data_IF_705414261000
#
_entry.id   IF_705414261000
#
_cell.length_a   1.000
_cell.length_b   1.000
_cell.length_c   1.000
_cell.angle_alpha   90.00
_cell.angle_beta   90.00
_cell.angle_gamma   90.00
#
_symmetry.space_group_name_H-M   'P 1'
#
loop_
_entity.id
_entity.type
_entity.pdbx_description
1 polymer ?
#
# COMPACT_ATOMS: atom_id res chain seq x y z
N UNK A 1 -11.70 14.37 6.38
CA UNK A 1 -10.21 14.00 6.41
C UNK A 1 -9.97 12.82 6.08
N UNK A 2 -8.71 12.78 6.05
CA UNK A 2 -8.02 11.15 5.70
C UNK A 2 -6.63 11.28 5.99
N UNK A 3 -6.10 10.22 6.95
CA UNK A 3 -4.36 9.93 7.12
C UNK A 3 -4.16 8.85 7.21
N UNK A 4 -2.73 8.68 6.95
CA UNK A 4 -2.49 6.95 7.26
C UNK A 4 -2.12 7.01 8.30
N UNK A 5 -2.72 5.84 8.61
CA UNK A 5 -2.82 5.13 9.85
C UNK A 5 -1.24 4.98 10.79
N UNK A 6 -0.27 5.15 10.32
CA UNK A 6 1.19 5.41 10.29
C UNK A 6 1.70 6.97 10.89
N UNK A 7 0.58 7.78 10.80
CA UNK A 7 1.12 9.43 10.92
C UNK A 7 0.09 10.33 10.81
N UNK A 8 -1.42 9.80 11.72
CA UNK A 8 -2.37 10.23 12.08
C UNK A 8 -2.31 11.05 13.07
N UNK A 9 -1.55 12.22 13.00
CA UNK A 9 -1.70 13.40 13.73
C UNK A 9 -2.24 14.06 13.83
N UNK A 10 -2.94 14.66 12.61
CA UNK A 10 -4.44 15.44 13.11
C UNK A 10 -5.64 14.99 13.54
N UNK A 11 -5.69 13.62 13.64
CA UNK A 11 -6.83 12.74 14.55
C UNK A 11 -6.80 12.92 15.32
N UNK A 12 -5.25 12.15 16.13
CA UNK A 12 -4.68 12.31 17.35
C UNK A 12 -4.99 13.82 18.04
N UNK A 13 -5.25 14.71 17.34
CA UNK A 13 -5.49 16.43 17.75
C UNK A 13 -6.62 16.58 17.78
N UNK A 14 -7.31 16.21 17.28
CA UNK A 14 -8.75 16.31 17.26
C UNK A 14 -9.45 15.58 18.09
N UNK A 15 -8.77 14.33 18.42
CA UNK A 15 -8.86 13.67 19.96
C UNK A 15 -9.47 13.97 20.98
N UNK A 16 -7.70 14.84 20.99
CA UNK A 16 -7.07 15.69 22.35
C UNK A 16 -7.82 16.66 22.42
N UNK A 17 -8.14 17.24 21.42
CA UNK A 17 -9.11 19.00 21.51
C UNK A 17 -7.79 19.90 21.55
N UNK A 18 -6.50 19.60 20.75
CA UNK A 18 -5.33 20.29 21.18
C UNK A 18 -4.47 19.84 20.42
N UNK A 19 -3.40 20.62 19.76
CA UNK A 19 -2.59 19.82 18.75
C UNK A 19 -1.28 19.22 19.26
N UNK A 20 -1.25 17.74 19.10
CA UNK A 20 -0.73 16.23 19.82
C UNK A 20 0.73 16.32 18.70
N UNK A 21 1.63 16.24 19.22
CA UNK A 21 3.41 15.46 18.62
C UNK A 21 2.93 13.69 18.27
N UNK A 22 3.20 12.67 17.52
CA UNK A 22 3.24 11.78 17.62
C UNK A 22 4.90 11.56 17.45
N UNK A 23 5.31 10.19 18.85
CA UNK A 23 6.42 10.28 19.06
C UNK A 23 7.29 9.40 17.66
N UNK A 24 6.36 8.50 17.13
CA UNK A 24 7.09 7.50 15.47
C UNK A 24 5.72 8.26 14.68
N UNK A 25 6.23 8.02 13.27
CA UNK A 25 5.63 7.95 11.73
C UNK A 25 6.20 7.20 11.05
N UNK A 26 5.69 6.16 10.28
CA UNK A 26 5.98 5.39 9.61
C UNK A 26 4.76 5.23 8.32
N UNK A 27 4.90 5.64 7.32
CA UNK A 27 3.61 5.65 6.07
C UNK A 27 4.41 5.18 4.70
N UNK A 28 4.29 5.19 3.79
CA UNK A 28 4.27 5.03 2.70
C UNK A 28 3.74 6.00 2.14
N UNK A 29 2.97 6.52 2.32
CA UNK A 29 2.15 8.31 2.29
C UNK A 29 3.50 9.19 2.47
N UNK A 30 4.28 9.79 2.11
CA UNK A 30 5.47 10.58 3.02
C UNK A 30 5.48 12.40 2.71
N UNK A 31 4.30 12.56 1.24
CA UNK A 31 3.47 13.85 1.23
C UNK A 31 3.05 14.13 2.33
N UNK A 32 2.12 13.29 3.39
CA UNK A 32 1.25 13.58 4.58
C UNK A 32 2.18 13.17 5.84
N UNK A 33 3.26 12.78 5.76
CA UNK A 33 3.87 11.90 6.88
C UNK A 33 4.58 13.02 7.88
N UNK A 34 3.64 13.51 8.60
CA UNK A 34 3.62 14.86 9.96
C UNK A 34 3.49 14.55 11.09
N UNK A 35 4.58 14.50 11.97
CA UNK A 35 4.28 13.99 13.31
C UNK A 35 3.34 15.30 14.12
N UNK A 36 3.19 16.44 13.59
CA UNK A 36 3.06 17.67 14.30
C UNK A 36 1.88 18.21 13.78
N UNK A 37 0.55 18.49 13.57
CA UNK A 37 -0.14 19.51 12.69
C UNK A 37 0.09 20.64 12.99
N UNK A 38 -0.25 21.86 11.63
CA UNK A 38 0.28 23.05 11.95
C UNK A 38 -0.62 23.48 12.87
N UNK A 39 -0.11 24.23 13.91
CA UNK A 39 -1.26 25.19 15.07
C UNK A 39 -1.71 26.23 14.45
N UNK A 40 -1.66 26.73 13.42
CA UNK A 40 -2.33 27.98 12.74
C UNK A 40 -3.63 27.10 12.09
N UNK A 41 -3.15 26.09 11.26
CA UNK A 41 -4.49 25.42 10.86
C UNK A 41 -5.18 24.66 11.34
N UNK A 42 -4.86 23.92 12.95
CA UNK A 42 -5.73 23.18 13.76
C UNK A 42 -6.87 23.60 14.06
N UNK A 43 -7.00 24.85 14.72
CA UNK A 43 -8.78 25.99 14.40
C UNK A 43 -9.55 25.74 13.51
N UNK A 44 -9.01 25.85 12.39
CA UNK A 44 -9.63 25.84 11.18
C UNK A 44 -10.15 24.14 10.86
N UNK A 45 -9.48 23.53 10.75
CA UNK A 45 -10.04 21.94 10.68
C UNK A 45 -10.61 21.70 11.59
N UNK A 46 -10.41 21.68 12.90
CA UNK A 46 -11.62 21.39 13.91
C UNK A 46 -12.64 21.96 14.28
N UNK A 47 -12.99 22.93 13.66
CA UNK A 47 -14.59 23.83 12.83
C UNK A 47 -15.03 23.36 12.00
N UNK A 48 -14.09 22.58 11.23
CA UNK A 48 -14.73 23.08 8.80
C UNK A 48 -14.64 21.40 9.09
N UNK A 49 -14.14 20.51 9.80
CA UNK A 49 -14.03 18.82 9.56
C UNK A 49 -15.24 18.45 10.79
N UNK A 50 -15.88 17.54 9.46
CA UNK A 50 -17.09 16.58 9.98
C UNK A 50 -16.06 15.17 10.71
N UNK A 51 -14.80 14.75 10.49
CA UNK A 51 -14.38 13.84 11.09
C UNK A 51 -12.78 13.39 9.98
N UNK A 52 -12.51 12.39 10.79
CA UNK A 52 -10.91 11.76 10.18
C UNK A 52 -10.66 10.56 10.36
N UNK A 53 -10.64 9.73 8.80
CA UNK A 53 -10.55 8.52 8.63
C UNK A 53 -8.98 7.90 8.38
N UNK A 54 -8.24 7.26 8.87
CA UNK A 54 -7.44 6.40 9.34
C UNK A 54 -7.27 5.51 8.10
N UNK A 55 -6.08 5.50 7.21
CA UNK A 55 -6.07 4.39 6.38
C UNK A 55 -4.68 3.49 6.26
N UNK A 56 -4.77 2.26 6.52
CA UNK A 56 -3.53 1.25 6.57
C UNK A 56 -2.88 1.69 5.09
N UNK A 57 -1.27 1.41 4.78
CA UNK A 57 -0.58 1.40 3.97
C UNK A 57 -1.01 0.49 2.62
N UNK A 58 -1.28 -0.32 3.22
CA UNK A 58 -1.90 -2.02 2.39
C UNK A 58 -3.11 -0.95 1.45
N UNK A 59 -3.73 -0.96 2.63
CA UNK A 59 -5.23 -0.06 1.38
C UNK A 59 -4.68 1.31 0.34
N UNK A 60 -3.94 1.74 0.48
CA UNK A 60 -2.91 2.35 -0.28
C UNK A 60 -2.60 1.60 -1.66
N UNK A 61 -1.66 0.68 -1.81
CA UNK A 61 -1.14 -0.10 -2.27
C UNK A 61 -1.99 -0.62 -3.38
N UNK A 62 -3.65 -1.30 -2.24
CA UNK A 62 -5.09 -1.35 -3.35
C UNK A 62 -5.07 -0.34 -4.49
N UNK A 63 -5.18 0.90 -3.36
CA UNK A 63 -6.11 2.35 -4.21
C UNK A 63 -4.87 2.78 -5.69
N UNK A 64 -3.99 2.12 -5.26
CA UNK A 64 -2.71 2.86 -6.73
C UNK A 64 -3.04 1.68 -7.68
N UNK A 65 -3.17 0.63 -6.99
CA UNK A 65 -2.89 -0.63 -8.35
C UNK A 65 -4.86 -0.16 -8.77
N UNK A 66 -5.66 -0.19 -8.40
CA UNK A 66 -7.19 0.04 -9.23
C UNK A 66 -6.98 1.40 -9.95
N UNK A 67 -6.42 2.62 -9.30
CA UNK A 67 -6.04 4.06 -10.04
C UNK A 67 -5.44 3.39 -11.89
N UNK A 68 -4.64 2.89 -11.04
CA UNK A 68 -3.57 2.84 -12.35
C UNK A 68 -4.50 2.18 -13.32
N UNK A 69 -4.86 0.68 -13.10
CA UNK A 69 -5.63 -0.16 -13.72
C UNK A 69 -6.39 0.22 -14.54
N UNK A 70 -7.50 0.85 -13.54
CA UNK A 70 -9.24 1.25 -14.14
C UNK A 70 -9.27 2.48 -14.78
N UNK A 71 -8.27 3.21 -14.15
CA UNK A 71 -8.49 5.23 -15.04
C UNK A 71 -6.89 5.74 -15.56
N UNK A 72 -5.98 4.31 -15.71
CA UNK A 72 -4.72 4.60 -16.13
C UNK A 72 -4.33 6.09 -15.58
N UNK A 73 -3.61 6.06 -14.68
CA UNK A 73 -3.44 7.25 -14.10
C UNK A 73 -2.22 6.56 -13.12
N UNK A 74 -1.33 7.35 -12.74
CA UNK A 74 0.15 7.38 -11.86
C UNK A 74 -0.79 8.05 -10.73
N UNK A 75 -0.87 8.52 -9.51
CA UNK A 75 -1.32 8.86 -8.26
C UNK A 75 -0.19 8.70 -7.00
N UNK A 76 0.48 9.82 -6.52
CA UNK A 76 1.26 9.64 -5.43
C UNK A 76 0.56 8.75 -4.25
N UNK A 77 1.12 8.50 -3.09
CA UNK A 77 0.68 7.62 -2.08
C UNK A 77 -0.34 8.43 -1.37
N UNK A 78 0.19 9.72 -1.16
CA UNK A 78 -0.62 10.70 -0.13
C UNK A 78 -1.89 10.92 -1.23
N UNK A 79 -2.08 11.33 -2.09
CA UNK A 79 -3.10 11.67 -3.07
C UNK A 79 -4.30 10.35 -3.10
N UNK A 80 -3.73 9.25 -3.26
CA UNK A 80 -4.47 7.93 -2.69
C UNK A 80 -5.01 8.00 -1.23
N UNK A 81 -5.09 8.35 -0.42
CA UNK A 81 -5.75 8.28 0.89
C UNK A 81 -7.12 8.35 0.73
N UNK A 82 -7.90 9.53 -0.15
CA UNK A 82 -9.09 9.87 -0.52
C UNK A 82 -9.67 8.87 -1.08
N UNK A 83 -9.18 7.84 -2.04
CA UNK A 83 -9.81 6.55 -2.86
C UNK A 83 -9.93 5.81 -2.19
N UNK A 84 -8.56 4.90 -1.31
CA UNK A 84 -8.64 3.94 -0.22
C UNK A 84 -9.75 4.53 1.06
N UNK A 85 -10.13 5.68 0.83
CA UNK A 85 -11.11 5.84 2.21
C UNK A 85 -12.49 5.21 2.17
N UNK A 86 -12.55 5.64 0.50
CA UNK A 86 -13.95 5.48 0.31
C UNK A 86 -14.82 4.02 0.79
N UNK A 87 -13.98 3.18 1.10
CA UNK A 87 -14.05 1.46 1.49
C UNK A 87 -14.53 1.36 2.89
N UNK A 88 -14.60 3.15 3.35
CA UNK A 88 -14.87 3.09 5.20
C UNK A 88 -16.23 4.22 5.30
N UNK A 89 -16.85 4.34 3.89
CA UNK A 89 -18.10 5.59 3.86
C UNK A 89 -18.83 4.34 2.96
N UNK A 90 -20.16 5.17 4.03
CA UNK A 90 -21.44 4.60 3.25
C UNK A 90 -21.91 5.83 2.79
N UNK A 91 -21.99 6.10 1.02
CA UNK A 91 -22.18 6.97 0.18
C UNK A 91 -23.42 6.29 -0.52
N UNK A 92 -24.00 5.54 -0.45
CA UNK A 92 -25.15 5.16 -1.32
C UNK A 92 -26.22 6.13 -1.35
N UNK A 93 -26.19 6.69 -2.46
CA UNK A 93 -27.25 7.57 -3.08
C UNK A 93 -27.18 9.11 -2.92
N UNK A 94 -25.69 9.02 -2.10
CA UNK A 94 -24.71 10.57 -2.60
C UNK A 94 -23.88 10.31 -3.16
N UNK A 95 -23.22 12.27 -4.01
CA UNK A 95 -22.58 12.64 -4.73
C UNK A 95 -21.23 12.63 -3.74
N UNK A 96 -19.90 11.77 -3.93
CA UNK A 96 -18.49 11.57 -3.54
C UNK A 96 -17.74 12.28 -3.97
N UNK A 97 -17.01 13.58 -3.70
CA UNK A 97 -15.78 13.86 -4.74
C UNK A 97 -14.39 13.44 -3.94
N UNK A 98 -13.76 12.49 -4.15
CA UNK A 98 -12.44 12.62 -3.70
C UNK A 98 -11.20 13.44 -4.64
N UNK A 99 -10.64 14.51 -4.13
CA UNK A 99 -9.42 14.84 -4.74
C UNK A 99 -8.14 13.94 -4.31
N UNK A 100 -7.93 13.68 -6.19
CA UNK A 100 -6.59 13.38 -6.39
C UNK A 100 -5.55 13.99 -6.46
N UNK A 101 -4.19 13.84 -6.06
CA UNK A 101 -3.48 14.96 -5.53
C UNK A 101 -2.47 14.42 -5.76
N UNK A 102 -1.08 14.95 -6.66
CA UNK A 102 -0.04 14.88 -6.72
C UNK A 102 0.32 13.33 -7.62
N UNK A 103 1.19 13.52 -8.40
CA UNK A 103 2.30 12.57 -8.97
C UNK A 103 3.51 12.58 -9.30
N UNK A 104 4.14 12.60 -8.19
CA UNK A 104 5.55 12.87 -7.74
C UNK A 104 6.16 11.17 -7.59
N UNK A 105 6.23 10.33 -8.58
CA UNK A 105 6.35 9.28 -8.27
C UNK A 105 7.41 8.95 -8.83
N UNK A 106 8.84 7.60 -8.24
CA UNK A 106 9.92 7.19 -9.22
C UNK A 106 9.23 6.29 -9.90
N UNK A 107 10.19 5.43 -10.59
CA UNK A 107 9.77 4.12 -11.44
C UNK A 107 10.30 2.92 -10.30
N UNK A 108 10.90 3.13 -9.53
CA UNK A 108 11.31 2.01 -8.46
C UNK A 108 10.17 2.04 -7.49
N UNK A 109 9.66 3.30 -7.10
CA UNK A 109 8.44 3.33 -5.62
C UNK A 109 7.19 2.48 -6.91
N UNK A 110 7.14 2.92 -7.94
CA UNK A 110 6.07 2.64 -8.77
C UNK A 110 6.14 1.03 -9.16
N UNK A 111 7.25 0.23 -9.47
CA UNK A 111 7.37 -1.08 -9.78
C UNK A 111 7.34 -2.03 -8.86
N UNK A 112 7.79 -1.07 -7.83
CA UNK A 112 7.28 -1.86 -5.94
C UNK A 112 6.19 -2.13 -5.79
N UNK A 113 5.26 -0.84 -6.00
CA UNK A 113 3.59 -0.73 -5.32
C UNK A 113 3.10 -1.49 -6.27
N UNK A 114 3.35 -1.74 -7.71
CA UNK A 114 2.86 -2.89 -8.70
C UNK A 114 3.17 -4.35 -8.24
N UNK A 115 4.20 -4.73 -7.65
CA UNK A 115 4.51 -6.17 -7.06
C UNK A 115 3.87 -6.12 -6.15
N UNK A 116 3.56 -5.52 -5.03
CA UNK A 116 3.43 -5.47 -3.79
C UNK A 116 1.72 -5.71 -3.48
N UNK A 117 1.14 -4.60 -4.58
CA UNK A 117 -0.28 -4.93 -4.41
C UNK A 117 -0.59 -6.26 -5.60
N UNK A 118 0.32 -7.07 -6.61
CA UNK A 118 -0.01 -8.18 -7.09
C UNK A 118 -0.18 -9.48 -6.06
N UNK A 119 0.98 -9.41 -5.34
CA UNK A 119 1.07 -10.04 -4.58
C UNK A 119 -0.22 -10.14 -3.43
N UNK A 120 -0.32 -9.00 -3.27
CA UNK A 120 -1.76 -8.48 -1.66
C UNK A 120 -2.85 -8.82 -2.51
N UNK A 121 -2.90 -9.16 -3.79
CA UNK A 121 -4.45 -9.49 -4.52
C UNK A 121 -4.03 -11.34 -5.05
N UNK A 122 -3.37 -11.79 -4.38
CA UNK A 122 -2.89 -13.24 -4.87
C UNK A 122 -2.68 -13.76 -6.59
N UNK A 123 -1.96 -12.42 -7.30
CA UNK A 123 -2.03 -13.00 -9.00
C UNK A 123 -0.59 -13.17 -9.05
N UNK A 124 0.34 -12.60 -8.21
CA UNK A 124 1.77 -13.29 -7.93
C UNK A 124 1.88 -13.83 -6.64
N UNK A 125 2.89 -15.02 -6.58
CA UNK A 125 3.31 -15.74 -5.40
C UNK A 125 4.30 -15.97 -5.39
N UNK A 126 5.03 -15.72 -4.59
CA UNK A 126 6.63 -16.67 -4.76
C UNK A 126 6.88 -17.84 -3.36
N UNK A 127 7.93 -18.88 -3.99
CA UNK A 127 7.92 -19.88 -3.29
C UNK A 127 9.33 -20.02 -3.14
N UNK A 128 10.20 -20.89 -1.97
CA UNK A 128 11.67 -21.35 -2.20
C UNK A 128 11.01 -23.12 -2.09
N UNK A 129 11.14 -23.75 -2.50
CA UNK A 129 11.53 -25.29 -2.13
C UNK A 129 12.73 -26.00 -2.61
N UNK A 130 13.08 -26.76 -1.56
CA UNK A 130 14.59 -27.07 -1.46
C UNK A 130 14.10 -28.77 -2.12
N UNK A 131 15.20 -29.01 -3.31
CA UNK A 131 15.34 -29.68 -4.30
C UNK A 131 16.36 -30.52 -4.40
N UNK A 132 16.27 -32.27 -4.13
CA UNK A 132 17.56 -33.35 -4.23
C UNK A 132 18.34 -32.50 -5.98
N UNK A 133 20.09 -32.78 -5.54
CA UNK A 133 20.57 -32.04 -6.68
C UNK A 133 20.72 -33.53 -7.46
N UNK A 134 19.48 -33.78 -8.26
CA UNK A 134 19.64 -34.91 -9.36
C UNK A 134 19.26 -33.67 -10.84
N UNK A 135 19.23 -34.83 -11.47
CA UNK A 135 18.47 -34.15 -13.24
C UNK A 135 17.28 -34.52 -13.47
N UNK A 136 16.36 -33.72 -13.61
CA UNK A 136 15.32 -33.45 -13.85
C UNK A 136 14.45 -32.89 -12.41
N UNK A 137 14.90 -32.70 -11.54
CA UNK A 137 13.74 -32.77 -10.45
C UNK A 137 13.14 -30.99 -11.08
N UNK A 138 14.42 -29.87 -11.19
CA UNK A 138 13.37 -28.82 -11.76
C UNK A 138 12.32 -28.98 -12.64
N UNK A 139 12.01 -29.95 -13.73
CA UNK A 139 11.56 -30.56 -14.63
C UNK A 139 9.84 -30.19 -14.03
N UNK A 140 10.35 -31.70 -12.51
CA UNK A 140 8.86 -32.24 -11.90
C UNK A 140 8.38 -30.68 -11.76
N UNK A 141 9.11 -29.68 -10.76
CA UNK A 141 8.56 -28.29 -10.53
C UNK A 141 7.68 -27.25 -11.43
N UNK A 142 8.31 -27.91 -12.63
CA UNK A 142 8.03 -26.86 -13.38
C UNK A 142 6.40 -27.65 -14.33
N UNK A 143 6.99 -28.74 -14.48
CA UNK A 143 5.21 -29.38 -15.05
C UNK A 143 4.84 -29.66 -14.16
N UNK A 144 4.62 -29.28 -13.00
CA UNK A 144 3.66 -29.08 -11.73
C UNK A 144 2.90 -27.93 -11.73
N UNK A 145 3.48 -27.01 -11.92
CA UNK A 145 3.25 -25.34 -11.83
C UNK A 145 2.51 -25.19 -13.41
N UNK A 146 2.79 -26.05 -14.35
CA UNK A 146 1.97 -25.92 -15.80
C UNK A 146 0.57 -26.36 -15.61
N UNK A 147 0.83 -28.15 -15.23
CA UNK A 147 -0.51 -28.36 -15.10
C UNK A 147 -1.55 -27.76 -13.90
N UNK A 148 -1.10 -26.71 -12.96
CA UNK A 148 -2.09 -26.39 -11.96
C UNK A 148 -2.58 -24.49 -13.03
N UNK A 149 -2.22 -24.38 -14.13
CA UNK A 149 -2.06 -23.56 -15.40
C UNK A 149 -1.17 -22.48 -14.71
N UNK A 150 -0.32 -22.66 -13.72
CA UNK A 150 0.86 -21.48 -13.28
C UNK A 150 1.34 -21.29 -14.51
N UNK A 151 2.10 -19.73 -14.73
CA UNK A 151 3.14 -19.28 -15.06
C UNK A 151 4.37 -18.91 -14.32
N UNK A 152 5.37 -19.67 -14.72
CA UNK A 152 6.70 -18.70 -13.84
C UNK A 152 7.14 -17.76 -14.79
N UNK A 153 7.08 -16.69 -14.03
CA UNK A 153 7.88 -15.19 -14.22
C UNK A 153 9.38 -14.77 -13.77
N UNK A 154 9.52 -15.61 -12.96
CA UNK A 154 10.82 -15.34 -11.98
C UNK A 154 11.20 -16.84 -11.42
N UNK A 155 12.58 -17.34 -12.16
CA UNK A 155 12.96 -18.56 -11.17
C UNK A 155 13.87 -18.29 -11.44
N UNK A 156 14.87 -18.58 -9.69
CA UNK A 156 16.22 -18.57 -9.42
C UNK A 156 16.56 -19.68 -8.60
N UNK A 157 17.82 -20.25 -9.03
CA UNK A 157 18.16 -21.75 -9.13
C UNK A 157 19.67 -21.42 -8.28
N UNK A 158 19.14 -22.03 -6.78
CA UNK A 158 21.25 -22.15 -6.55
C UNK A 158 21.33 -23.35 -5.64
N UNK A 159 22.64 -23.75 -5.94
CA UNK A 159 22.91 -25.38 -5.62
C UNK A 159 23.82 -25.20 -4.08
N UNK A 160 24.22 -23.38 -3.94
CA UNK A 160 24.90 -23.45 -2.53
C UNK A 160 24.56 -22.98 -1.38
N UNK A 161 23.22 -22.71 -1.45
CA UNK A 161 22.46 -22.71 -0.37
C UNK A 161 22.88 -23.45 0.79
N UNK A 162 23.63 -22.95 1.81
CA UNK A 162 24.28 -23.25 3.27
C UNK A 162 22.87 -23.21 3.98
N UNK A 163 22.67 -24.38 4.42
CA UNK A 163 21.49 -25.65 5.27
C UNK A 163 21.16 -24.82 6.84
N UNK A 164 21.96 -23.79 7.09
CA UNK A 164 22.21 -22.99 8.51
C UNK A 164 21.65 -21.64 8.67
N UNK A 165 21.00 -21.10 7.51
CA UNK A 165 20.03 -20.31 7.70
C UNK A 165 18.49 -20.59 8.50
N UNK A 166 17.83 -21.03 9.18
CA UNK A 166 16.76 -20.48 10.19
C UNK A 166 16.80 -19.51 10.65
#
# INVERSE_FOLDING_TARGET
GVEPTGAASMKASLEAGRVVTLDKISTIADGVAVKTPGGQVFPYIQKNLDGVIAIDDGELVDAFLDVMEKHKMVVENAGLLTIAALKHLDFQGQNVVSVLSGGNMDVITISSLVQHGLINRGRIFTFSVQLPDRPGELLRIADLVARQNGNIIKLDHNQFVNINRQ
#
